data_IF_047903547492
#
_entry.id   IF_047903547492
#
_cell.length_a   1.000
_cell.length_b   1.000
_cell.length_c   1.000
_cell.angle_alpha   90.00
_cell.angle_beta   90.00
_cell.angle_gamma   90.00
#
_symmetry.space_group_name_H-M   'P 1'
#
loop_
_entity.id
_entity.type
_entity.pdbx_description
1 polymer ?
#
# COMPACT_ATOMS: atom_id res chain seq x y z
N UNK A 1 12.05 22.76 20.35
CA UNK A 1 10.97 21.37 20.26
C UNK A 1 9.43 22.16 20.82
N UNK A 2 8.64 21.89 19.66
CA UNK A 2 6.93 22.24 20.06
C UNK A 2 7.00 21.30 20.66
N UNK A 3 5.99 21.33 21.90
CA UNK A 3 5.50 20.04 22.87
C UNK A 3 4.34 19.77 21.77
N UNK A 4 4.69 18.93 21.06
CA UNK A 4 3.22 17.88 20.63
C UNK A 4 2.38 18.05 21.48
N UNK A 5 1.26 18.27 21.25
CA UNK A 5 0.12 18.20 22.39
C UNK A 5 -0.57 16.42 21.90
N UNK A 6 -1.00 15.91 23.06
CA UNK A 6 -1.70 14.43 22.64
C UNK A 6 -2.55 14.38 21.75
N UNK A 7 -3.06 15.55 22.01
CA UNK A 7 -4.40 15.59 20.42
C UNK A 7 -3.34 15.61 19.36
N UNK A 8 -2.45 16.22 19.04
CA UNK A 8 -1.89 16.69 18.10
C UNK A 8 -1.33 15.20 17.62
N UNK A 9 -0.75 14.00 18.33
CA UNK A 9 -0.19 12.75 18.11
C UNK A 9 -1.36 11.89 17.69
N UNK A 10 -2.74 11.78 18.33
CA UNK A 10 -3.68 11.13 18.05
C UNK A 10 -4.17 11.71 16.56
N UNK A 11 -4.18 13.01 15.96
CA UNK A 11 -4.53 13.58 14.67
C UNK A 11 -3.09 13.10 13.57
N UNK A 12 -2.26 12.55 14.37
CA UNK A 12 -1.06 12.53 13.07
C UNK A 12 -1.33 10.68 12.96
N UNK A 13 -1.51 10.43 13.87
CA UNK A 13 -1.97 8.57 13.89
C UNK A 13 -3.00 8.42 13.20
N UNK A 14 -4.05 8.85 13.43
CA UNK A 14 -5.46 8.57 12.93
C UNK A 14 -5.29 9.41 11.27
N UNK A 15 -4.42 10.29 10.69
CA UNK A 15 -4.24 10.43 9.34
C UNK A 15 -3.24 9.74 9.02
N UNK A 16 -2.53 8.99 9.62
CA UNK A 16 -1.19 7.94 9.05
C UNK A 16 -2.07 6.58 9.02
N UNK A 17 -2.74 6.23 9.37
CA UNK A 17 -3.81 5.36 9.70
C UNK A 17 -5.09 5.32 8.03
N UNK A 18 -5.36 6.47 7.73
CA UNK A 18 -6.08 6.26 6.56
C UNK A 18 -5.32 7.15 5.26
N UNK A 19 -3.44 7.11 5.68
CA UNK A 19 -2.90 6.99 4.33
C UNK A 19 -2.87 5.19 4.27
N UNK A 20 -2.78 4.46 5.67
CA UNK A 20 -2.55 3.46 5.32
C UNK A 20 -3.78 2.78 4.61
N UNK A 21 -4.97 2.93 5.09
CA UNK A 21 -5.95 2.79 4.02
C UNK A 21 -5.88 2.70 2.99
N UNK A 22 -5.58 4.28 2.45
CA UNK A 22 -6.06 4.15 1.13
C UNK A 22 -4.46 3.58 0.13
N UNK A 23 -3.21 3.71 0.51
CA UNK A 23 -2.30 2.47 0.30
C UNK A 23 -2.99 1.05 0.28
N UNK A 24 -3.98 0.65 1.33
CA UNK A 24 -4.55 -1.00 1.60
C UNK A 24 -5.75 -1.17 -0.03
N UNK A 25 -6.57 0.22 -0.42
CA UNK A 25 -7.44 0.16 -1.34
C UNK A 25 -6.84 -0.05 -2.84
N UNK A 26 -5.31 0.79 -3.11
CA UNK A 26 -5.17 0.32 -3.97
C UNK A 26 -4.72 -0.25 -4.63
N UNK A 27 -3.77 -0.75 -3.14
CA UNK A 27 -3.24 -2.74 -3.76
C UNK A 27 -3.87 -3.63 -3.68
N UNK A 28 -4.84 -3.75 -3.46
CA UNK A 28 -6.11 -4.53 -3.49
C UNK A 28 -6.88 -4.50 -4.69
N UNK A 29 -7.00 -3.09 -5.23
CA UNK A 29 -7.19 -2.80 -6.70
C UNK A 29 -6.25 -3.50 -7.28
N UNK A 30 -5.26 -3.40 -7.56
CA UNK A 30 -4.35 -3.67 -8.51
C UNK A 30 -4.16 -5.21 -8.30
N UNK A 31 -4.11 -5.75 -7.12
CA UNK A 31 -4.42 -7.42 -7.18
C UNK A 31 -5.36 -8.12 -7.87
N UNK A 32 -6.65 -7.04 -7.65
CA UNK A 32 -8.01 -7.64 -8.07
C UNK A 32 -7.55 -7.83 -9.39
N UNK A 33 -7.62 -6.69 -10.36
CA UNK A 33 -7.17 -6.26 -11.88
C UNK A 33 -6.28 -7.52 -12.20
N UNK A 34 -5.12 -7.40 -11.56
CA UNK A 34 -4.27 -8.58 -12.10
C UNK A 34 -4.71 -10.49 -11.84
N UNK A 35 -5.63 -10.37 -10.81
CA UNK A 35 -6.26 -11.67 -11.04
C UNK A 35 -7.51 -11.83 -12.11
N UNK A 36 -8.32 -10.81 -12.61
CA UNK A 36 -9.34 -10.28 -13.35
C UNK A 36 -8.66 -10.58 -15.11
N UNK A 37 -7.34 -10.50 -15.28
CA UNK A 37 -6.90 -10.79 -16.01
C UNK A 37 -7.02 -12.28 -16.72
N UNK A 38 -7.03 -13.13 -16.09
CA UNK A 38 -7.34 -14.80 -15.99
C UNK A 38 -8.41 -14.76 -16.99
N UNK A 39 -9.63 -14.01 -16.55
CA UNK A 39 -10.88 -14.37 -17.91
C UNK A 39 -11.32 -13.33 -18.06
N UNK A 40 -11.23 -11.95 -17.95
CA UNK A 40 -11.27 -10.74 -18.45
C UNK A 40 -10.00 -10.47 -19.73
N UNK A 41 -9.06 -10.66 -20.02
CA UNK A 41 -8.08 -10.02 -20.84
C UNK A 41 -8.75 -9.65 -22.09
N UNK A 42 -9.55 -10.21 -22.88
CA UNK A 42 -9.95 -10.03 -24.24
C UNK A 42 -10.67 -8.44 -23.75
N UNK A 43 -11.45 -8.22 -22.99
CA UNK A 43 -12.06 -7.35 -22.05
C UNK A 43 -11.56 -5.97 -22.22
N UNK A 44 -9.76 -6.36 -21.19
CA UNK A 44 -9.29 -5.39 -21.22
C UNK A 44 -8.53 -4.76 -22.18
N UNK A 45 -8.32 -5.94 -22.97
CA UNK A 45 -7.33 -5.65 -24.51
C UNK A 45 -8.59 -4.71 -25.47
N UNK A 46 -9.78 -4.23 -24.71
CA UNK A 46 -10.22 -2.92 -26.07
C UNK A 46 -9.19 -2.03 -25.37
N UNK A 47 -8.77 -1.69 -24.39
CA UNK A 47 -8.21 -0.32 -23.87
C UNK A 47 -6.56 -0.59 -23.49
N UNK A 48 -5.87 -1.45 -23.62
CA UNK A 48 -4.87 -1.77 -23.52
C UNK A 48 -4.06 -0.90 -22.55
N UNK A 49 -3.76 0.08 -23.33
CA UNK A 49 -3.01 1.53 -22.62
C UNK A 49 -3.10 1.63 -21.29
N UNK A 50 -4.76 2.13 -21.16
CA UNK A 50 -5.52 2.16 -20.14
C UNK A 50 -4.99 1.30 -18.93
N UNK A 51 -5.34 -0.17 -19.21
CA UNK A 51 -5.55 -0.71 -18.01
C UNK A 51 -4.37 -0.81 -17.44
N UNK A 52 -3.23 -0.95 -18.68
CA UNK A 52 -1.70 -1.07 -18.26
C UNK A 52 -1.28 0.04 -17.39
N UNK A 53 -1.67 1.29 -17.70
CA UNK A 53 -1.43 2.61 -17.15
C UNK A 53 -1.61 2.43 -15.37
N UNK A 54 -3.14 1.92 -15.45
CA UNK A 54 -3.90 1.78 -14.07
C UNK A 54 -3.06 0.90 -13.52
N UNK A 55 -2.78 -0.64 -13.93
CA UNK A 55 -1.89 -1.29 -13.02
C UNK A 55 -0.91 -1.03 -12.69
N UNK A 56 0.30 -0.13 -13.41
CA UNK A 56 1.72 0.28 -12.96
C UNK A 56 1.04 1.84 -12.39
N UNK A 57 -0.30 2.33 -12.19
CA UNK A 57 -0.07 3.39 -11.35
C UNK A 57 -0.59 2.88 -9.92
N UNK A 58 -1.79 1.89 -9.66
CA UNK A 58 -2.05 1.15 -8.41
C UNK A 58 -0.78 0.67 -7.88
N UNK A 59 -0.16 -0.41 -8.44
CA UNK A 59 1.09 -0.82 -7.75
C UNK A 59 2.27 0.45 -7.30
N UNK A 60 2.94 1.04 -8.23
CA UNK A 60 3.83 2.30 -8.10
C UNK A 60 3.04 2.76 -6.43
N UNK A 61 2.15 3.50 -6.77
CA UNK A 61 1.38 4.77 -6.39
C UNK A 61 1.74 3.63 -4.56
N UNK A 62 1.05 2.49 -4.48
CA UNK A 62 1.23 1.87 -3.23
C UNK A 62 2.75 1.24 -2.62
N UNK A 63 3.74 1.31 -3.63
CA UNK A 63 4.65 1.26 -3.05
C UNK A 63 5.65 2.42 -2.96
N UNK A 64 5.64 3.24 -3.26
CA UNK A 64 6.26 4.58 -2.71
C UNK A 64 5.48 4.98 -1.51
N UNK A 65 4.13 5.07 -1.74
CA UNK A 65 3.59 5.45 -0.76
C UNK A 65 4.09 4.51 0.94
N UNK A 66 3.78 3.22 0.93
CA UNK A 66 4.04 2.39 1.80
C UNK A 66 5.93 2.60 2.64
N UNK A 67 6.42 2.74 1.28
CA UNK A 67 8.10 2.66 1.69
C UNK A 67 8.14 4.45 2.51
N UNK A 68 7.81 5.15 1.83
CA UNK A 68 7.61 7.10 3.16
C UNK A 68 7.37 6.76 4.20
N UNK A 69 6.12 5.82 4.56
CA UNK A 69 6.15 5.10 6.25
C UNK A 69 7.04 4.74 7.09
N UNK A 70 7.98 3.86 6.44
CA UNK A 70 9.20 3.19 6.85
C UNK A 70 10.69 3.92 6.81
N UNK A 71 10.51 5.42 5.84
CA UNK A 71 12.04 5.69 5.77
C UNK A 71 12.67 6.40 6.81
N UNK A 72 13.34 5.42 7.37
CA UNK A 72 14.65 6.00 8.19
C UNK A 72 14.87 7.73 8.12
N UNK A 73 15.46 7.79 6.77
CA UNK A 73 15.93 9.54 6.03
C UNK A 73 14.83 10.82 6.09
N UNK A 74 13.95 9.99 6.23
CA UNK A 74 12.90 11.41 5.67
C UNK A 74 12.91 12.46 7.31
N UNK A 75 13.74 13.50 7.06
CA UNK A 75 13.95 14.19 8.19
C UNK A 75 12.99 14.95 8.47
N UNK A 76 11.76 15.82 7.33
CA UNK A 76 10.75 16.14 6.91
C UNK A 76 9.38 15.34 7.03
N UNK A 77 9.35 14.15 7.09
CA UNK A 77 8.08 13.67 6.95
C UNK A 77 7.57 12.90 8.40
N UNK A 78 6.31 12.82 8.40
CA UNK A 78 5.94 11.33 9.43
C UNK A 78 5.85 10.27 9.16
N UNK A 79 7.03 8.99 9.99
CA UNK A 79 7.21 8.40 9.80
C UNK A 79 6.89 7.11 10.85
N UNK A 80 6.43 6.01 10.95
CA UNK A 80 6.68 4.75 11.95
C UNK A 80 7.38 4.96 12.80
N UNK A 81 8.41 5.08 12.36
CA UNK A 81 9.80 4.92 13.69
C UNK A 81 9.51 6.32 14.20
N UNK A 82 9.27 7.72 13.67
CA UNK A 82 8.84 8.90 14.60
C UNK A 82 7.86 8.68 15.65
N UNK A 83 6.60 8.42 15.08
CA UNK A 83 5.49 7.99 16.25
C UNK A 83 6.21 6.99 16.95
N UNK A 84 6.97 6.10 17.05
CA UNK A 84 7.54 5.34 18.24
C UNK A 84 8.54 6.13 18.70
N UNK A 85 9.72 6.60 17.93
CA UNK A 85 10.24 8.09 18.73
C UNK A 85 9.61 9.12 19.61
N UNK A 86 8.84 9.20 19.16
CA UNK A 86 7.77 10.00 20.64
C UNK A 86 7.15 9.28 21.44
N UNK A 87 6.86 8.13 21.41
CA UNK A 87 6.24 6.95 21.97
C UNK A 87 7.51 6.85 23.01
N UNK A 88 8.51 6.75 22.63
CA UNK A 88 9.77 6.62 23.80
C UNK A 88 10.05 7.93 24.35
N UNK A 89 10.32 9.08 23.73
CA UNK A 89 10.43 10.10 24.33
C UNK A 89 9.44 10.94 25.57
N UNK A 90 8.42 10.65 24.92
CA UNK A 90 7.45 11.40 25.35
C UNK A 90 6.15 10.43 25.92
N UNK A 91 6.76 9.62 27.30
CA UNK A 91 5.36 8.52 27.97
C UNK A 91 4.14 9.47 28.37
N UNK A 92 4.47 10.18 28.53
CA UNK A 92 3.15 11.37 29.69
C UNK A 92 2.02 11.65 28.76
N UNK A 93 2.40 11.77 27.11
CA UNK A 93 1.29 11.90 26.60
C UNK A 93 0.02 10.49 26.49
N UNK A 94 0.85 9.25 26.79
CA UNK A 94 0.06 8.13 26.87
C UNK A 94 -0.38 8.12 28.40
N UNK A 95 -0.55 8.88 29.59
CA UNK A 95 -1.07 8.75 30.63
C UNK A 95 -0.33 7.79 31.59
N UNK A 96 1.02 7.23 31.31
CA UNK A 96 1.68 6.27 31.22
C UNK A 96 1.20 4.87 31.40
N UNK A 97 -0.01 5.06 30.60
CA UNK A 97 -0.05 3.61 30.06
C UNK A 97 0.79 2.25 28.78
N UNK A 98 1.58 3.36 28.37
CA UNK A 98 2.68 3.45 27.49
C UNK A 98 3.96 2.43 28.07
N UNK A 99 4.19 1.36 28.29
CA UNK A 99 5.02 0.77 28.93
C UNK A 99 6.61 1.01 28.00
N UNK A 100 7.83 1.37 28.66
CA UNK A 100 9.06 1.32 27.54
C UNK A 100 9.49 0.26 26.93
N UNK A 101 9.63 -1.11 27.73
CA UNK A 101 9.66 -2.53 27.18
C UNK A 101 8.55 -2.89 26.13
N UNK A 102 7.62 -2.04 25.61
CA UNK A 102 6.35 -2.53 24.92
C UNK A 102 6.55 -1.33 23.90
N UNK A 103 7.22 -0.39 23.87
CA UNK A 103 7.56 0.23 22.65
C UNK A 103 8.96 -0.07 22.13
N UNK A 104 9.92 -0.46 22.60
CA UNK A 104 11.06 -1.37 22.44
C UNK A 104 10.52 -2.68 21.74
N UNK A 105 9.24 -3.18 22.18
CA UNK A 105 9.24 -4.40 21.53
C UNK A 105 8.64 -4.46 19.84
N UNK A 106 8.10 -3.19 19.91
CA UNK A 106 7.10 -2.51 18.92
C UNK A 106 8.65 -1.98 17.78
N UNK A 107 9.81 -1.32 18.21
CA UNK A 107 10.57 -1.39 17.66
C UNK A 107 11.30 -2.60 16.86
N UNK A 108 11.73 -3.84 17.80
CA UNK A 108 12.78 -4.27 17.38
C UNK A 108 11.34 -5.48 16.33
N UNK A 109 9.96 -5.36 16.47
CA UNK A 109 9.51 -5.96 15.40
C UNK A 109 9.75 -5.37 14.05
N UNK A 110 9.65 -3.67 13.86
CA UNK A 110 9.81 -2.96 12.46
C UNK A 110 11.70 -3.64 11.98
N UNK A 111 12.74 -3.70 13.08
CA UNK A 111 13.80 -4.33 12.93
C UNK A 111 13.63 -5.37 12.22
N UNK A 112 13.26 -6.36 12.87
CA UNK A 112 12.60 -7.97 12.11
C UNK A 112 12.03 -7.79 10.51
N UNK A 113 11.62 -6.86 9.92
CA UNK A 113 11.04 -6.38 8.70
C UNK A 113 12.25 -5.66 8.13
N UNK A 114 12.99 -4.91 8.62
CA UNK A 114 14.30 -3.67 7.78
C UNK A 114 14.62 -4.48 6.68
N UNK A 115 15.24 -6.09 6.44
CA UNK A 115 15.46 -6.10 5.49
C UNK A 115 14.63 -6.02 3.81
N UNK A 116 13.06 -6.67 4.25
CA UNK A 116 11.78 -6.39 3.42
C UNK A 116 12.11 -4.81 3.37
N UNK A 117 12.06 -4.08 4.35
CA UNK A 117 11.75 -2.45 4.04
C UNK A 117 12.13 -2.09 3.38
N UNK A 118 13.99 -2.55 3.36
CA UNK A 118 15.39 -2.19 2.51
C UNK A 118 14.81 -2.47 0.76
N UNK A 119 14.88 -3.82 0.88
CA UNK A 119 13.81 -4.51 -0.50
C UNK A 119 13.17 -3.56 -1.40
N UNK A 120 12.21 -2.67 -0.59
CA UNK A 120 11.13 -1.76 -1.49
C UNK A 120 11.73 -0.51 -1.21
N UNK A 121 12.33 -0.37 -0.47
CA UNK A 121 12.88 0.99 -0.58
C UNK A 121 13.82 0.86 -2.17
N UNK A 122 14.69 -0.02 -2.26
CA UNK A 122 15.57 -0.41 -3.87
C UNK A 122 14.66 -0.22 -4.64
N UNK A 123 13.56 -0.69 -4.44
CA UNK A 123 12.62 -0.73 -5.44
C UNK A 123 11.88 0.20 -5.91
N UNK A 124 11.51 0.75 -5.28
CA UNK A 124 11.06 2.53 -5.19
C UNK A 124 12.47 2.98 -6.14
N UNK A 125 13.61 3.02 -5.66
CA UNK A 125 14.52 3.89 -6.08
C UNK A 125 14.96 3.35 -7.20
N UNK A 126 15.39 2.50 -7.65
CA UNK A 126 15.91 2.05 -8.58
C UNK A 126 14.95 1.53 -10.01
N UNK A 127 13.47 1.81 -9.39
CA UNK A 127 12.50 1.40 -10.61
C UNK A 127 11.41 2.09 -10.57
N UNK A 128 11.34 3.48 -9.89
CA UNK A 128 10.61 4.59 -9.89
C UNK A 128 11.13 5.34 -9.73
N UNK A 129 12.20 6.02 -9.22
CA UNK A 129 12.73 7.23 -8.75
C UNK A 129 14.23 7.70 -9.90
N UNK A 130 14.55 6.62 -10.18
CA UNK A 130 16.12 6.80 -11.26
C UNK A 130 15.73 5.90 -12.15
N UNK A 131 15.76 6.00 -13.46
CA UNK A 131 15.67 5.27 -14.40
C UNK A 131 17.02 4.62 -14.93
N UNK A 132 17.88 3.66 -13.96
CA UNK A 132 19.19 3.35 -13.55
C UNK A 132 19.15 2.62 -14.77
N UNK A 133 19.86 2.58 -15.52
CA UNK A 133 20.40 1.93 -17.16
C UNK A 133 20.71 0.49 -16.94
N UNK A 134 21.15 0.09 -15.74
CA UNK A 134 21.41 -1.27 -15.14
C UNK A 134 20.13 -1.86 -14.67
N UNK A 135 18.93 -1.17 -14.50
CA UNK A 135 17.77 -1.65 -14.07
C UNK A 135 16.60 -1.50 -14.94
N UNK A 136 16.70 -0.93 -15.59
CA UNK A 136 16.04 -0.63 -16.85
C UNK A 136 15.83 -1.84 -17.61
N UNK A 137 16.71 -2.38 -17.95
CA UNK A 137 16.87 -4.08 -18.64
C UNK A 137 16.78 -5.01 -18.49
N UNK A 138 16.98 -4.90 -17.27
CA UNK A 138 17.28 -6.39 -16.28
C UNK A 138 16.09 -6.17 -14.88
N UNK A 139 15.11 -6.45 -14.92
CA UNK A 139 13.94 -6.00 -14.02
C UNK A 139 14.11 -7.34 -12.63
N UNK A 140 15.02 -8.67 -13.32
CA UNK A 140 15.16 -10.03 -12.29
C UNK A 140 16.08 -8.91 -11.23
N UNK A 141 17.29 -8.39 -11.36
CA UNK A 141 18.53 -8.37 -10.72
C UNK A 141 17.45 -7.56 -8.85
N UNK A 142 16.36 -6.91 -9.29
CA UNK A 142 15.94 -6.43 -7.93
C UNK A 142 15.47 -7.12 -7.20
N UNK A 143 15.39 -8.56 -7.52
CA UNK A 143 15.01 -9.80 -6.86
C UNK A 143 12.76 -9.04 -6.24
N UNK A 144 12.56 -10.15 -6.43
CA UNK A 144 10.90 -10.41 -6.69
C UNK A 144 10.32 -9.84 -4.98
N UNK A 145 9.47 -8.79 -5.06
CA UNK A 145 8.99 -8.67 -3.52
C UNK A 145 7.73 -9.28 -4.10
N UNK A 146 7.11 -10.17 -3.51
CA UNK A 146 5.64 -10.84 -3.62
C UNK A 146 4.78 -9.87 -2.95
N UNK A 147 3.42 -9.91 -3.82
CA UNK A 147 2.24 -8.98 -3.28
C UNK A 147 2.01 -9.41 -2.24
N UNK A 148 2.17 -10.90 -1.61
CA UNK A 148 1.90 -10.98 -0.18
C UNK A 148 2.71 -10.53 1.17
N UNK A 149 4.12 -10.13 0.51
CA UNK A 149 4.95 -9.55 1.71
C UNK A 149 4.58 -7.85 1.20
N UNK A 150 4.25 -7.61 0.26
CA UNK A 150 3.74 -5.90 0.10
C UNK A 150 2.33 -5.70 1.44
N UNK A 151 1.32 -6.65 1.07
CA UNK A 151 0.07 -6.75 2.14
C UNK A 151 0.87 -6.52 3.76
N UNK A 152 1.56 -7.55 3.78
CA UNK A 152 2.22 -7.58 5.50
C UNK A 152 2.62 -6.56 5.66
N UNK A 153 3.49 -5.91 5.30
CA UNK A 153 4.00 -4.85 5.25
C UNK A 153 2.53 -3.37 5.47
N UNK A 154 1.61 -3.60 4.84
CA UNK A 154 1.04 -2.66 4.46
C UNK A 154 -0.04 -2.75 6.28
N UNK A 155 -0.22 -4.30 6.44
CA UNK A 155 -1.08 -4.68 7.90
C UNK A 155 -0.56 -4.29 8.65
N UNK A 156 0.53 -4.85 9.30
CA UNK A 156 1.64 -4.09 9.59
C UNK A 156 2.25 -2.61 10.50
N UNK A 157 2.36 -2.13 9.24
CA UNK A 157 1.53 -0.63 9.43
C UNK A 157 0.66 -0.01 10.44
N UNK A 158 -0.40 -0.83 9.62
CA UNK A 158 -1.93 -0.52 10.74
C UNK A 158 -1.54 -1.11 11.81
N UNK A 159 -1.31 -2.08 12.19
CA UNK A 159 -1.25 -2.69 13.19
C UNK A 159 -0.57 -2.01 14.49
N UNK A 160 0.84 -1.28 14.05
CA UNK A 160 1.52 -0.54 14.73
C UNK A 160 0.71 0.80 14.84
N UNK A 161 0.23 1.27 14.19
CA UNK A 161 -0.32 2.53 14.56
C UNK A 161 -1.75 2.61 15.26
N UNK A 162 -1.97 1.50 14.76
CA UNK A 162 -3.72 1.20 15.96
C UNK A 162 -3.37 0.87 17.20
N UNK A 163 -1.93 0.30 17.36
CA UNK A 163 -1.58 -0.17 18.92
C UNK A 163 -1.42 1.27 19.65
N UNK A 164 -0.57 1.60 18.60
CA UNK A 164 -0.44 3.25 20.00
C UNK A 164 -1.84 4.21 19.88
N UNK A 165 -3.01 4.28 18.80
CA UNK A 165 -3.93 4.86 19.04
C UNK A 165 -4.83 4.24 20.27
N UNK A 166 -4.99 2.88 20.29
CA UNK A 166 -5.80 2.34 21.19
C UNK A 166 -5.43 2.89 22.60
N UNK A 167 -3.63 2.91 22.31
CA UNK A 167 -3.43 3.17 23.95
C UNK A 167 -3.40 4.95 24.25
N UNK A 168 -3.33 5.63 23.12
CA UNK A 168 -3.73 7.19 23.48
C UNK A 168 -5.32 7.66 23.57
N UNK A 169 -6.58 6.62 22.87
CA UNK A 169 -7.80 7.40 23.13
C UNK A 169 -8.58 5.66 22.96
N UNK A 170 -8.12 4.50 23.13
CA UNK A 170 -8.97 3.52 23.05
C UNK A 170 -9.65 3.06 22.03
N UNK A 171 -9.19 3.81 20.77
CA UNK A 171 -9.74 4.14 19.40
C UNK A 171 -8.75 2.57 18.45
N UNK A 172 -9.84 2.27 17.99
CA UNK A 172 -8.85 1.51 16.59
C UNK A 172 -9.64 1.87 15.35
N UNK A 173 -8.75 2.05 14.26
CA UNK A 173 -9.30 1.82 12.58
C UNK A 173 -9.05 0.56 12.23
N UNK A 174 -10.35 -0.07 11.22
CA UNK A 174 -10.31 -1.08 10.88
C UNK A 174 -9.90 -1.01 9.41
N UNK A 175 -8.91 -1.91 8.96
CA UNK A 175 -8.27 -1.32 7.72
C UNK A 175 -8.76 -2.35 6.56
N UNK A 176 -9.96 -1.56 6.09
CA UNK A 176 -10.12 -3.15 4.84
C UNK A 176 -10.88 -2.34 3.85
N UNK A 177 -10.71 -3.46 2.37
CA UNK A 177 -10.52 -2.48 0.79
C UNK A 177 -12.23 -2.71 1.02
N UNK A 178 -12.96 -1.32 0.83
CA UNK A 178 -14.71 -1.25 0.81
C UNK A 178 -15.12 -1.31 -0.71
N UNK A 179 -14.07 -1.21 -1.48
CA UNK A 179 -14.73 -1.01 -3.27
C UNK A 179 -13.60 -1.55 -4.30
N UNK A 180 -13.21 -2.28 -4.02
CA UNK A 180 -12.30 -3.24 -5.00
C UNK A 180 -12.66 -3.87 -6.04
N UNK A 181 -13.83 -3.96 -5.43
CA UNK A 181 -14.59 -5.07 -6.48
C UNK A 181 -15.77 -4.17 -7.92
N UNK A 182 -16.12 -2.86 -7.08
CA UNK A 182 -16.63 -1.67 -8.21
C UNK A 182 -16.36 -2.01 -9.45
N UNK A 183 -14.84 -1.96 -9.74
CA UNK A 183 -14.36 -1.98 -10.89
C UNK A 183 -15.02 -3.82 -12.07
N UNK A 184 -15.26 -4.24 -11.44
CA UNK A 184 -16.05 -5.74 -12.18
C UNK A 184 -17.03 -5.04 -12.66
N UNK A 185 -17.95 -4.09 -12.17
CA UNK A 185 -18.88 -3.69 -13.20
C UNK A 185 -18.56 -3.54 -14.12
N UNK A 186 -17.15 -2.43 -14.42
CA UNK A 186 -17.12 -1.76 -15.37
C UNK A 186 -16.14 -3.40 -16.88
N UNK A 187 -15.35 -4.26 -15.80
CA UNK A 187 -14.77 -5.37 -16.58
C UNK A 187 -16.81 -6.01 -17.27
N UNK A 188 -17.72 -6.16 -16.87
CA UNK A 188 -18.96 -7.32 -17.31
C UNK A 188 -19.60 -6.47 -18.41
N UNK A 189 -19.30 -5.19 -18.48
CA UNK A 189 -19.70 -4.25 -19.33
C UNK A 189 -19.05 -4.51 -20.54
N UNK A 190 -17.75 -4.01 -20.49
CA UNK A 190 -16.66 -4.62 -21.32
C UNK A 190 -16.50 -6.15 -21.93
N UNK A 191 -16.98 -7.20 -21.13
CA UNK A 191 -16.46 -8.34 -21.80
C UNK A 191 -18.46 -8.76 -22.39
N UNK A 192 -19.37 -8.06 -21.87
CA UNK A 192 -20.37 -8.56 -23.00
C UNK A 192 -21.31 -7.92 -23.82
N UNK A 193 -19.42 -6.52 -24.23
CA UNK A 193 -19.24 -6.16 -25.59
C UNK A 193 -18.54 -6.71 -26.42
N UNK A 194 -17.47 -7.34 -25.86
CA UNK A 194 -16.76 -8.00 -26.87
C UNK A 194 -17.44 -9.43 -27.45
N UNK A 195 -17.98 -9.88 -26.15
CA UNK A 195 -19.14 -11.42 -26.85
C UNK A 195 -19.76 -10.80 -27.90
N UNK A 196 -20.45 -9.72 -27.79
CA UNK A 196 -22.00 -9.07 -28.87
C UNK A 196 -21.12 -8.86 -30.25
N UNK A 197 -20.22 -8.46 -30.19
CA UNK A 197 -19.10 -7.64 -31.33
C UNK A 197 -18.48 -9.43 -32.09
N UNK A 198 -18.42 -10.29 -31.13
CA UNK A 198 -18.03 -11.60 -31.72
C UNK A 198 -18.92 -12.45 -32.54
N UNK A 199 -20.03 -12.30 -32.00
CA UNK A 199 -21.79 -12.99 -32.30
C UNK A 199 -21.82 -12.07 -33.59
N UNK A 200 -21.87 -11.20 -33.29
CA UNK A 200 -22.22 -10.07 -35.06
C UNK A 200 -21.18 -10.84 -35.91
N UNK A 201 -19.93 -10.58 -35.27
CA UNK A 201 -18.94 -11.24 -37.15
C UNK A 201 -19.52 -12.66 -36.97
N UNK A 202 -19.86 -13.74 -36.69
CA UNK A 202 -20.16 -15.09 -36.78
C UNK A 202 -21.33 -15.06 -37.49
N UNK A 203 -22.38 -14.20 -37.09
CA UNK A 203 -23.54 -13.90 -37.77
C UNK A 203 -23.36 -13.51 -39.55
N UNK A 204 -22.34 -12.72 -39.80
CA UNK A 204 -22.07 -12.37 -41.01
C UNK A 204 -21.44 -13.31 -41.89
N UNK A 205 -20.02 -14.16 -40.68
CA UNK A 205 -19.36 -15.31 -41.41
C UNK A 205 -20.09 -16.17 -42.36
N UNK A 206 -21.47 -16.13 -41.63
CA UNK A 206 -22.42 -17.48 -41.72
C UNK A 206 -23.50 -17.01 -43.07
N UNK A 207 -23.58 -15.95 -43.57
CA UNK A 207 -24.26 -15.63 -44.82
C UNK A 207 -23.54 -15.34 -45.81
#
# INVERSE_FOLDING_TARGET
MTDNTREDLIQLITRMLHDVQVIYDKFQLYIHLRERTKDRLEAMNLAPAFFHMTLDSLFNDSVVALTRMFELRNKHGYTILKVIGIAQSSTHLFDGKIIPSSVEEVRRKVMEKQALIDRLLVWRDKHYAHSDRDYYFDKEKLGAISPIEIRGLIEFAGEILNYFLGVLNNNSIHISATNSLDVDKVLNILNEHVSKQKEFLERWRNR
#
